data_IF_309898448519
#
_entry.id   IF_309898448519
#
_cell.length_a   1.000
_cell.length_b   1.000
_cell.length_c   1.000
_cell.angle_alpha   90.00
_cell.angle_beta   90.00
_cell.angle_gamma   90.00
#
_symmetry.space_group_name_H-M   'P 1'
#
loop_
_entity.id
_entity.type
_entity.pdbx_description
1 polymer ?
#
# COMPACT_ATOMS: atom_id res chain seq x y z
N UNK A 1 12.39 -4.77 7.05
CA UNK A 1 12.70 -4.17 5.90
C UNK A 1 11.89 -4.45 4.93
N UNK A 2 11.19 -3.94 4.03
CA UNK A 2 10.42 -4.21 2.56
C UNK A 2 10.44 -5.93 2.16
N UNK A 3 9.88 -6.73 2.34
CA UNK A 3 10.36 -8.73 2.50
C UNK A 3 10.29 -8.89 0.72
N UNK A 4 10.04 -7.82 0.09
CA UNK A 4 9.88 -8.41 -1.69
C UNK A 4 11.03 -7.49 -2.64
N UNK A 5 11.28 -5.96 -1.71
CA UNK A 5 11.65 -4.90 -2.94
C UNK A 5 10.85 -4.50 -4.16
N UNK A 6 9.36 -4.79 -3.91
CA UNK A 6 8.28 -4.03 -4.73
C UNK A 6 8.40 -2.71 -4.43
N UNK A 7 9.29 -2.10 -3.99
CA UNK A 7 9.38 -0.68 -3.91
C UNK A 7 8.03 0.30 -4.13
N UNK A 8 7.37 0.27 -3.08
CA UNK A 8 6.11 1.03 -2.88
C UNK A 8 6.29 2.39 -4.06
N UNK A 9 7.02 3.20 -3.70
CA UNK A 9 7.47 4.22 -4.81
C UNK A 9 7.91 4.10 -6.38
N UNK A 10 7.44 2.95 -6.84
CA UNK A 10 6.49 2.75 -8.16
C UNK A 10 5.11 2.20 -8.86
N UNK A 11 4.72 2.24 -7.10
CA UNK A 11 2.93 1.51 -7.07
C UNK A 11 2.55 2.34 -8.25
N UNK A 12 2.56 3.45 -8.49
CA UNK A 12 2.15 4.43 -10.09
C UNK A 12 2.05 3.41 -11.14
N UNK A 13 3.45 2.96 -11.25
CA UNK A 13 3.14 1.91 -12.82
C UNK A 13 2.97 0.57 -12.80
N UNK A 14 2.49 -0.01 -11.40
CA UNK A 14 1.57 -1.04 -11.09
C UNK A 14 0.65 -1.24 -12.00
N UNK A 15 -0.22 -2.63 -12.73
CA UNK A 15 -0.59 -3.12 -13.40
C UNK A 15 -2.13 -3.27 -12.36
N UNK A 16 -2.96 -3.83 -12.71
CA UNK A 16 -4.17 -3.98 -12.13
C UNK A 16 -3.86 -5.89 -11.28
N UNK A 17 -2.89 -6.91 -11.93
CA UNK A 17 -2.74 -7.68 -11.00
C UNK A 17 -1.78 -7.45 -10.01
N UNK A 18 -0.54 -6.78 -10.16
CA UNK A 18 0.22 -6.45 -9.35
C UNK A 18 -0.28 -5.57 -7.98
N UNK A 19 -0.86 -5.21 -8.40
CA UNK A 19 -2.12 -4.29 -6.89
C UNK A 19 -2.62 -5.33 -6.93
N UNK A 20 -3.67 -6.02 -7.45
CA UNK A 20 -4.65 -7.25 -6.51
C UNK A 20 -3.60 -8.13 -5.73
N UNK A 21 -2.07 -8.12 -6.34
CA UNK A 21 -1.63 -9.47 -5.59
C UNK A 21 -1.36 -8.72 -4.57
N UNK A 22 -0.80 -7.44 -4.22
CA UNK A 22 -0.34 -6.77 -3.21
C UNK A 22 -1.00 -6.10 -2.00
N UNK A 23 -2.35 -6.37 -2.75
CA UNK A 23 -3.51 -6.17 -1.71
C UNK A 23 -3.87 -7.28 -0.80
N UNK A 24 -3.85 -8.20 -1.96
CA UNK A 24 -4.01 -10.10 -1.40
C UNK A 24 -3.15 -9.91 0.10
N UNK A 25 -1.59 -9.74 -0.03
CA UNK A 25 -0.62 -10.03 0.49
C UNK A 25 -1.04 -9.30 2.01
N UNK A 26 -1.32 -7.72 1.56
CA UNK A 26 -1.03 -6.90 2.86
C UNK A 26 -2.41 -7.00 3.82
N UNK A 27 -3.35 -7.63 3.41
CA UNK A 27 -4.86 -8.07 4.00
C UNK A 27 -4.72 -9.82 4.77
N UNK A 28 -3.76 -10.29 4.06
CA UNK A 28 -3.24 -11.70 4.02
C UNK A 28 -4.59 -12.51 4.13
N UNK A 29 -5.26 -11.97 2.41
CA UNK A 29 -6.05 -12.71 1.87
C UNK A 29 -5.83 -14.00 1.11
N UNK A 30 -6.89 -15.22 1.34
CA UNK A 30 -6.83 -16.43 1.11
C UNK A 30 -8.39 -16.62 0.05
N UNK A 31 -7.72 -17.72 -0.37
CA UNK A 31 -9.28 -19.02 -1.01
C UNK A 31 -10.04 -18.12 -1.73
N UNK A 32 -11.50 -17.42 -1.15
CA UNK A 32 -13.08 -17.15 -1.98
C UNK A 32 -12.29 -15.18 -1.58
N UNK A 33 -11.75 -14.90 -1.24
CA UNK A 33 -11.72 -13.48 -0.73
C UNK A 33 -10.70 -13.10 -1.85
N UNK A 34 -9.78 -13.65 -1.98
CA UNK A 34 -8.25 -13.14 -2.48
C UNK A 34 -8.89 -13.30 -3.95
N UNK A 35 -9.67 -14.29 -4.64
CA UNK A 35 -10.67 -14.40 -5.64
C UNK A 35 -11.72 -13.50 -5.77
N UNK A 36 -12.38 -13.13 -5.27
CA UNK A 36 -13.75 -12.06 -5.15
C UNK A 36 -13.02 -10.60 -5.67
N UNK A 37 -11.70 -10.35 -4.33
CA UNK A 37 -11.14 -9.02 -4.50
C UNK A 37 -10.79 -8.93 -6.17
N UNK A 38 -10.15 -9.92 -6.90
CA UNK A 38 -9.12 -10.15 -7.91
C UNK A 38 -10.26 -9.93 -8.94
N UNK A 39 -11.53 -10.89 -9.00
CA UNK A 39 -12.80 -10.60 -9.81
C UNK A 39 -13.28 -9.05 -9.98
N UNK A 40 -13.62 -8.04 -8.58
CA UNK A 40 -13.81 -6.77 -8.46
C UNK A 40 -12.63 -5.99 -8.95
N UNK A 41 -11.49 -5.83 -8.63
CA UNK A 41 -10.54 -4.89 -8.65
C UNK A 41 -9.88 -5.35 -10.72
N UNK A 42 -10.16 -6.56 -10.89
CA UNK A 42 -9.73 -6.50 -12.51
C UNK A 42 -10.92 -6.12 -13.30
N UNK A 43 -12.31 -6.35 -12.50
CA UNK A 43 -13.15 -5.49 -13.93
C UNK A 43 -13.77 -3.84 -13.62
N UNK A 44 -13.22 -3.58 -12.58
CA UNK A 44 -12.94 -2.21 -12.68
C UNK A 44 -11.25 -1.91 -13.13
N UNK A 45 -10.65 -2.07 -13.39
CA UNK A 45 -9.23 -2.09 -13.52
C UNK A 45 -8.71 -1.04 -12.41
N UNK A 46 -9.10 -1.96 -11.41
CA UNK A 46 -7.69 -0.85 -10.88
C UNK A 46 -6.25 -1.28 -10.43
N UNK A 47 -6.04 -0.16 -11.04
CA UNK A 47 -4.51 -0.21 -10.91
C UNK A 47 -3.59 0.50 -10.30
N UNK A 48 -2.31 0.79 -10.15
CA UNK A 48 -1.85 1.35 -9.53
C UNK A 48 -1.99 2.83 -9.00
N UNK A 49 -2.46 3.47 -10.09
CA UNK A 49 -2.60 4.63 -9.71
C UNK A 49 -3.78 4.72 -9.38
N UNK A 50 -4.83 4.34 -9.59
CA UNK A 50 -6.81 4.28 -8.79
C UNK A 50 -5.94 3.50 -7.22
N UNK A 51 -5.17 2.54 -6.81
CA UNK A 51 -5.36 2.69 -5.74
C UNK A 51 -4.81 3.52 -4.64
N UNK A 52 -3.81 4.00 -5.02
CA UNK A 52 -3.12 5.25 -4.19
C UNK A 52 -3.92 6.32 -3.91
N UNK A 53 -5.00 6.43 -4.73
CA UNK A 53 -6.10 7.52 -4.60
C UNK A 53 -8.02 6.89 -3.79
N UNK A 54 -7.58 5.50 -3.74
CA UNK A 54 -8.74 4.55 -3.36
C UNK A 54 -9.44 5.09 -2.33
N UNK A 55 -10.56 5.37 -2.12
CA UNK A 55 -10.99 5.91 -0.87
C UNK A 55 -11.90 4.47 -0.77
N UNK A 56 -12.88 5.00 0.66
CA UNK A 56 -13.92 3.44 1.15
C UNK A 56 -15.04 4.07 0.52
N UNK A 57 -15.67 5.21 -0.22
CA UNK A 57 -16.90 5.23 -0.70
C UNK A 57 -16.44 4.36 -2.17
N UNK A 58 -15.32 4.44 -3.07
CA UNK A 58 -14.90 4.46 -4.52
C UNK A 58 -15.01 2.81 -3.87
N UNK A 59 -14.68 1.64 -3.26
CA UNK A 59 -14.76 0.36 -2.69
C UNK A 59 -16.33 -0.14 -2.71
N UNK A 60 -17.12 1.12 -2.02
CA UNK A 60 -18.72 0.97 -1.79
C UNK A 60 -19.16 0.71 -2.79
N UNK A 61 -18.66 1.97 -3.70
CA UNK A 61 -19.13 2.29 -5.37
C UNK A 61 -18.92 0.85 -6.06
N UNK A 62 -17.80 0.09 -6.08
CA UNK A 62 -17.46 -0.85 -6.94
C UNK A 62 -17.84 -2.29 -6.02
N UNK A 63 -18.91 -1.85 -5.30
CA UNK A 63 -19.63 -3.80 -4.62
C UNK A 63 -18.81 -3.93 -3.35
N UNK A 64 -17.80 -3.42 -2.96
CA UNK A 64 -17.20 -4.16 -2.01
C UNK A 64 -18.27 -3.84 -0.56
N UNK A 65 -18.09 -4.66 0.40
CA UNK A 65 -19.23 -4.81 1.64
C UNK A 65 -18.02 -3.42 2.69
N UNK A 66 -19.00 -3.13 3.25
CA UNK A 66 -18.66 -1.77 3.69
C UNK A 66 -17.30 -2.36 4.95
N UNK A 67 -17.20 -3.26 5.76
CA UNK A 67 -16.05 -3.51 6.66
C UNK A 67 -15.03 -4.20 5.72
N UNK A 68 -14.98 -4.69 4.63
CA UNK A 68 -13.77 -5.28 3.86
C UNK A 68 -13.30 -3.62 3.31
N UNK A 69 -14.07 -2.66 2.82
CA UNK A 69 -13.51 -1.68 2.00
C UNK A 69 -12.76 -0.70 2.89
N UNK A 70 -13.34 -1.01 4.58
CA UNK A 70 -12.56 -0.13 5.42
C UNK A 70 -11.37 -0.79 6.00
N UNK A 71 -11.20 -2.16 5.93
CA UNK A 71 -9.90 -2.92 6.14
C UNK A 71 -9.41 -2.47 4.94
N UNK A 72 -9.22 -2.79 3.49
CA UNK A 72 -9.01 -2.39 1.89
C UNK A 72 -8.14 -0.75 2.95
N UNK A 73 -9.23 -0.21 2.62
CA UNK A 73 -8.62 1.69 2.44
C UNK A 73 -7.65 1.59 4.03
N UNK A 74 -7.52 1.31 5.30
CA UNK A 74 -6.36 1.28 6.38
C UNK A 74 -5.52 0.82 5.59
N UNK A 75 -5.50 -0.52 5.50
CA UNK A 75 -4.33 -1.05 5.37
C UNK A 75 -3.35 -0.99 4.12
N UNK A 76 -3.85 -0.14 2.86
CA UNK A 76 -3.34 0.47 1.92
C UNK A 76 -2.72 1.89 2.52
N UNK A 77 -3.31 2.16 3.11
CA UNK A 77 -2.84 3.69 3.73
C UNK A 77 -1.60 3.41 4.87
N UNK A 78 -2.29 2.44 5.39
CA UNK A 78 -0.60 2.25 6.41
C UNK A 78 0.12 1.73 6.13
N UNK A 79 -0.01 0.96 4.47
CA UNK A 79 1.37 0.54 3.84
C UNK A 79 2.11 1.75 3.23
N UNK A 80 1.41 2.42 2.34
CA UNK A 80 1.43 3.46 1.74
C UNK A 80 2.35 4.72 2.48
N UNK A 81 1.87 4.94 4.12
CA UNK A 81 2.17 5.59 4.80
C UNK A 81 3.89 5.25 5.53
N UNK A 82 3.68 3.99 5.98
CA UNK A 82 5.08 3.29 6.19
C UNK A 82 6.13 3.05 5.32
N UNK A 83 5.74 3.46 4.17
CA UNK A 83 6.89 3.02 2.82
C UNK A 83 7.36 4.66 2.42
N UNK A 84 6.51 5.70 2.77
CA UNK A 84 6.82 7.23 2.48
C UNK A 84 8.11 7.61 3.49
N UNK A 85 7.33 7.07 5.22
CA UNK A 85 8.49 6.83 6.33
C UNK A 85 9.92 6.15 5.93
N UNK A 86 9.77 4.92 5.57
CA UNK A 86 11.21 4.25 4.99
C UNK A 86 12.17 5.40 3.93
N UNK A 87 11.58 5.87 3.30
CA UNK A 87 12.09 6.93 2.17
C UNK A 87 12.11 8.32 2.60
N UNK A 88 11.85 8.75 3.81
CA UNK A 88 12.34 9.98 4.20
C UNK A 88 13.65 9.83 4.66
N UNK A 89 15.02 10.38 4.38
CA UNK A 89 15.96 10.36 4.75
C UNK A 89 15.96 9.97 6.68
N UNK A 90 16.24 9.91 7.44
CA UNK A 90 16.34 9.73 8.80
C UNK A 90 17.37 11.64 8.46
N UNK A 91 16.92 12.62 8.82
CA UNK A 91 17.52 14.05 8.86
C UNK A 91 18.46 13.44 10.36
N UNK A 92 19.27 12.81 10.00
CA UNK A 92 21.04 12.93 10.64
C UNK A 92 20.88 14.18 11.23
N UNK A 93 20.28 14.39 12.20
CA UNK A 93 21.26 15.75 12.64
C UNK A 93 22.09 15.33 12.91
N UNK A 94 23.18 15.17 11.98
CA UNK A 94 24.71 15.90 11.79
C UNK A 94 25.09 16.24 12.32
N UNK A 95 25.51 16.28 14.11
CA UNK A 95 26.36 17.20 15.12
C UNK A 95 27.57 15.84 15.24
N UNK A 96 28.23 16.17 14.37
CA UNK A 96 29.78 15.30 14.12
C UNK A 96 30.31 16.33 14.91
N UNK A 97 30.96 15.96 15.96
CA UNK A 97 32.09 16.56 16.66
C UNK A 97 32.59 17.82 17.20
N UNK A 98 32.19 17.46 18.44
CA UNK A 98 32.96 18.88 19.58
C UNK A 98 33.36 17.94 20.47
N UNK A 99 34.17 16.89 20.21
CA UNK A 99 35.24 16.33 21.54
C UNK A 99 36.61 16.68 20.90
N UNK A 100 37.12 17.42 22.39
CA UNK A 100 38.33 17.64 22.63
C UNK A 100 38.64 17.90 24.45
N UNK A 101 39.58 17.28 24.87
CA UNK A 101 39.38 17.59 26.17
C UNK A 101 40.82 18.94 26.36
N UNK A 102 40.45 19.48 27.51
CA UNK A 102 41.71 19.96 28.95
C UNK A 102 40.69 19.83 30.19
#
# INVERSE_FOLDING_TARGET
GDPFGWGIGNIVCWTADETIRWVGMILQLEGALLKSLRKTFGEHKIDGKAIIHLTVLDLLNIKIQKDHANKIALAVATELQAALKRRLPETHGGSSRGGSST
#
